data_IF_178394478899
#
_entry.id   IF_178394478899
#
_cell.length_a   1.000
_cell.length_b   1.000
_cell.length_c   1.000
_cell.angle_alpha   90.00
_cell.angle_beta   90.00
_cell.angle_gamma   90.00
#
_symmetry.space_group_name_H-M   'P 1'
#
loop_
_entity.id
_entity.type
_entity.pdbx_description
1 polymer ?
#
# COMPACT_ATOMS: atom_id res chain seq x y z
N UNK A 1 2.27 17.11 7.87
CA UNK A 1 3.60 16.22 7.40
C UNK A 1 4.69 16.94 7.24
N UNK A 2 5.68 17.88 7.66
CA UNK A 2 7.00 18.46 7.96
C UNK A 2 6.58 18.37 9.47
N UNK A 3 6.18 18.46 10.10
CA UNK A 3 5.91 18.70 11.78
C UNK A 3 6.23 17.30 12.30
N UNK A 4 5.92 15.86 12.01
CA UNK A 4 6.56 14.89 12.41
C UNK A 4 7.82 14.59 12.00
N UNK A 5 8.38 14.64 11.07
CA UNK A 5 9.56 14.26 10.31
C UNK A 5 10.63 15.57 11.68
N UNK A 6 10.22 16.87 11.46
CA UNK A 6 10.70 17.73 12.88
C UNK A 6 11.05 17.31 14.17
N UNK A 7 10.00 16.26 14.81
CA UNK A 7 10.02 15.89 15.94
C UNK A 7 10.78 14.73 16.17
N UNK A 8 10.73 13.67 15.37
CA UNK A 8 11.75 12.75 15.48
C UNK A 8 12.92 12.98 15.32
N UNK A 9 13.76 13.94 13.52
CA UNK A 9 14.95 14.31 14.08
C UNK A 9 15.45 14.85 15.36
N UNK A 10 14.66 15.16 16.05
CA UNK A 10 15.00 16.45 17.45
C UNK A 10 15.28 14.91 18.07
N UNK A 11 14.64 14.07 17.85
CA UNK A 11 14.14 12.96 19.00
C UNK A 11 15.54 11.85 19.02
N UNK A 12 15.62 11.85 17.74
CA UNK A 12 16.94 10.65 17.15
C UNK A 12 18.32 11.78 17.73
N UNK A 13 18.20 12.72 17.18
CA UNK A 13 19.93 13.70 17.93
C UNK A 13 19.72 13.50 19.50
N UNK A 14 18.83 13.74 20.02
CA UNK A 14 18.48 13.90 21.71
C UNK A 14 19.08 12.58 22.56
N UNK A 15 18.94 11.47 21.52
CA UNK A 15 19.18 10.33 21.76
C UNK A 15 20.31 9.22 21.99
N UNK A 16 21.19 8.97 23.08
CA UNK A 16 22.52 8.39 22.96
C UNK A 16 23.06 7.12 22.53
N UNK A 17 21.72 6.53 23.02
CA UNK A 17 21.57 5.25 22.56
C UNK A 17 21.24 4.74 20.95
N UNK A 18 22.37 4.14 20.71
CA UNK A 18 22.38 3.75 19.05
C UNK A 18 21.15 2.87 18.51
N UNK A 19 21.27 1.56 19.79
CA UNK A 19 20.15 0.98 19.81
C UNK A 19 18.46 1.57 19.99
N UNK A 20 18.36 2.64 20.49
CA UNK A 20 16.88 2.80 20.89
C UNK A 20 16.70 3.76 19.39
N UNK A 21 17.73 4.70 19.40
CA UNK A 21 17.76 5.62 18.08
C UNK A 21 17.29 4.35 16.90
N UNK A 22 17.97 3.48 16.41
CA UNK A 22 17.73 2.06 15.30
C UNK A 22 15.98 1.67 15.50
N UNK A 23 15.66 1.48 16.57
CA UNK A 23 14.66 0.97 17.09
C UNK A 23 13.58 2.06 16.62
N UNK A 24 14.23 3.16 16.68
CA UNK A 24 12.66 4.75 16.29
C UNK A 24 13.02 4.57 14.70
N UNK A 25 13.82 4.85 14.11
CA UNK A 25 13.73 4.40 12.63
C UNK A 25 13.00 3.59 12.34
N UNK A 26 13.43 2.20 12.78
CA UNK A 26 12.55 0.81 11.95
C UNK A 26 10.89 1.35 12.25
N UNK A 27 10.55 1.73 13.32
CA UNK A 27 9.40 1.67 13.52
C UNK A 27 8.50 2.45 12.98
N UNK A 28 9.28 4.02 12.55
CA UNK A 28 8.57 5.01 11.44
C UNK A 28 8.38 4.37 10.49
N UNK A 29 9.46 3.72 10.02
CA UNK A 29 9.37 3.09 7.89
C UNK A 29 8.50 1.95 8.47
N UNK A 30 8.25 0.59 9.07
CA UNK A 30 7.29 -0.13 9.86
C UNK A 30 6.31 0.66 9.54
N UNK A 31 5.69 1.78 10.47
CA UNK A 31 4.44 1.93 10.22
C UNK A 31 3.88 3.02 9.23
N UNK A 32 5.04 3.24 8.42
CA UNK A 32 4.51 3.92 6.86
C UNK A 32 4.12 3.31 6.15
N UNK A 33 5.15 1.95 6.13
CA UNK A 33 5.20 0.80 5.51
C UNK A 33 3.37 0.10 5.05
N UNK A 34 3.34 0.04 6.74
CA UNK A 34 2.16 -0.51 7.20
C UNK A 34 0.83 0.14 6.67
N UNK A 35 1.25 1.14 6.76
CA UNK A 35 -0.22 2.53 6.60
C UNK A 35 -0.58 2.27 4.87
N UNK A 36 0.64 2.11 4.18
CA UNK A 36 1.14 2.05 2.50
C UNK A 36 0.03 0.55 2.14
N UNK A 37 0.39 -0.14 3.01
CA UNK A 37 0.04 -1.53 2.72
C UNK A 37 -1.36 -1.57 2.98
N UNK A 38 -1.90 -1.18 3.84
CA UNK A 38 -3.30 -0.60 4.28
C UNK A 38 -4.02 -0.31 3.05
N UNK A 39 -3.47 1.29 2.84
CA UNK A 39 -4.19 1.71 1.92
C UNK A 39 -4.21 1.28 0.44
N UNK A 40 -3.22 0.32 0.16
CA UNK A 40 -3.28 -0.09 -1.49
C UNK A 40 -4.32 -1.24 -1.37
N UNK A 41 -4.17 -1.98 -0.11
CA UNK A 41 -4.72 -3.25 0.15
C UNK A 41 -6.55 -2.77 0.45
N UNK A 42 -6.57 -1.82 0.62
CA UNK A 42 -8.18 -1.01 0.79
C UNK A 42 -8.67 -0.53 -0.90
N UNK A 43 -7.48 -0.03 -1.36
CA UNK A 43 -8.05 0.15 -2.87
C UNK A 43 -8.05 -0.60 -4.00
N UNK A 44 -7.04 -1.69 -3.74
CA UNK A 44 -7.96 -3.33 -4.70
C UNK A 44 -8.66 -3.45 -4.56
N UNK A 45 -9.28 -4.14 -3.05
CA UNK A 45 -10.37 -4.95 -2.51
C UNK A 45 -11.53 -3.84 -3.04
N UNK A 46 -11.51 -3.02 -2.73
CA UNK A 46 -12.97 -1.49 -3.12
C UNK A 46 -12.77 -1.53 -5.15
N UNK A 47 -11.74 -1.30 -5.75
CA UNK A 47 -11.62 -1.08 -7.00
C UNK A 47 -13.04 -1.75 -7.76
N UNK A 48 -13.56 -0.73 -8.63
CA UNK A 48 -15.20 -1.27 -9.26
C UNK A 48 -14.65 -0.55 -10.62
N UNK A 49 -14.88 -1.45 -11.92
CA UNK A 49 -14.95 -1.54 -13.43
C UNK A 49 -16.08 -0.37 -13.66
N UNK A 50 -15.83 1.02 -14.28
CA UNK A 50 -17.05 1.66 -14.62
C UNK A 50 -17.46 1.29 -15.94
N UNK A 51 -18.47 1.52 -16.24
CA UNK A 51 -19.03 1.31 -17.69
C UNK A 51 -18.60 1.76 -18.64
N UNK A 52 -17.86 3.14 -18.64
CA UNK A 52 -16.91 3.68 -19.34
C UNK A 52 -15.47 3.51 -19.77
N UNK A 53 -15.15 2.55 -18.99
CA UNK A 53 -13.78 2.25 -18.36
C UNK A 53 -13.15 1.37 -19.86
N UNK A 54 -11.93 1.11 -20.49
CA UNK A 54 -11.65 0.09 -20.70
C UNK A 54 -11.14 -0.89 -20.37
N UNK A 55 -11.43 -2.39 -20.63
CA UNK A 55 -11.08 -3.45 -19.57
C UNK A 55 -9.56 -3.62 -19.52
N UNK A 56 -9.15 -3.21 -20.47
CA UNK A 56 -7.44 -3.24 -20.13
C UNK A 56 -7.09 -2.21 -19.26
N UNK A 57 -7.54 -1.05 -19.55
CA UNK A 57 -7.10 -0.08 -18.04
C UNK A 57 -7.44 -0.60 -16.84
N UNK A 58 -8.81 -1.32 -16.55
CA UNK A 58 -9.16 -1.73 -15.63
C UNK A 58 -7.96 -3.30 -15.29
N UNK A 59 -7.89 -3.81 -15.80
CA UNK A 59 -6.60 -4.91 -15.31
C UNK A 59 -5.65 -4.65 -15.21
N UNK A 60 -5.15 -3.79 -16.16
CA UNK A 60 -3.41 -3.06 -15.72
C UNK A 60 -3.63 -2.22 -14.31
N UNK A 61 -4.42 -1.60 -14.46
CA UNK A 61 -4.78 -0.74 -12.81
C UNK A 61 -4.76 -1.78 -11.30
N UNK A 62 -4.83 -2.93 -11.51
CA UNK A 62 -5.66 -4.24 -10.26
C UNK A 62 -4.01 -4.68 -10.32
N UNK A 63 -3.32 -4.82 -11.78
CA UNK A 63 -2.24 -5.20 -11.70
C UNK A 63 -1.25 -4.71 -11.57
N UNK A 64 -1.14 -3.40 -11.20
CA UNK A 64 -0.16 -2.42 -10.93
C UNK A 64 -0.37 -2.04 -9.37
N UNK A 65 -1.36 -2.48 -8.73
CA UNK A 65 -1.98 -2.32 -7.05
C UNK A 65 -0.84 -3.97 -6.58
N UNK A 66 -1.33 -5.09 -7.16
CA UNK A 66 -0.67 -6.04 -6.76
C UNK A 66 0.63 -6.29 -6.85
N UNK A 67 1.15 -5.59 -7.95
CA UNK A 67 2.85 -5.37 -8.27
C UNK A 67 3.35 -4.26 -7.11
N UNK A 68 2.64 -3.23 -6.84
CA UNK A 68 3.38 -2.61 -5.82
C UNK A 68 3.17 -3.08 -4.30
N UNK A 69 2.26 -3.92 -3.96
CA UNK A 69 1.69 -4.63 -2.83
C UNK A 69 3.35 -5.71 -2.67
N UNK A 70 3.17 -6.31 -3.47
CA UNK A 70 4.33 -7.44 -3.88
C UNK A 70 6.06 -6.81 -3.78
N UNK A 71 6.07 -5.44 -3.34
CA UNK A 71 7.39 -4.38 -3.63
C UNK A 71 7.28 -4.38 -2.65
N UNK A 72 6.47 -4.59 -1.49
CA UNK A 72 6.49 -4.20 -0.06
C UNK A 72 6.32 -5.81 0.61
N UNK A 73 6.61 -6.64 0.03
CA UNK A 73 6.40 -8.04 0.34
C UNK A 73 5.05 -8.92 0.80
N UNK A 74 3.95 -7.65 0.48
CA UNK A 74 2.87 -8.22 1.05
C UNK A 74 2.07 -8.53 -0.23
N UNK A 75 2.00 -10.14 -0.04
CA UNK A 75 1.69 -11.14 -1.11
C UNK A 75 -0.09 -11.42 -1.37
N UNK A 76 -0.01 -11.15 -2.69
CA UNK A 76 -1.33 -11.45 -3.65
C UNK A 76 -1.84 -12.25 -4.17
N UNK A 77 -2.05 -13.48 -3.46
CA UNK A 77 -2.48 -14.48 -4.58
C UNK A 77 -3.29 -14.19 -6.19
N UNK A 78 -2.60 -14.83 -6.92
CA UNK A 78 -3.25 -14.61 -8.37
C UNK A 78 -5.31 -14.95 -8.48
N UNK A 79 -5.42 -15.95 -7.77
CA UNK A 79 -6.66 -16.63 -8.06
C UNK A 79 -7.41 -15.38 -6.98
N UNK A 80 -6.84 -14.65 -5.55
CA UNK A 80 -7.41 -13.51 -5.18
C UNK A 80 -8.05 -12.56 -5.95
N UNK A 81 -6.98 -12.23 -6.86
CA UNK A 81 -6.45 -10.68 -7.73
C UNK A 81 -7.82 -11.14 -8.78
N UNK A 82 -7.70 -12.39 -9.34
CA UNK A 82 -8.83 -13.05 -10.38
C UNK A 82 -10.33 -13.12 -10.29
N UNK A 83 -10.51 -13.03 -8.57
CA UNK A 83 -11.81 -13.16 -8.44
C UNK A 83 -12.30 -11.49 -7.64
N UNK A 84 -11.37 -10.99 -7.25
CA UNK A 84 -11.83 -9.56 -7.05
C UNK A 84 -12.11 -8.51 -8.43
N UNK A 85 -11.01 -9.09 -9.37
CA UNK A 85 -11.54 -8.19 -11.01
C UNK A 85 -12.69 -8.89 -11.22
N UNK A 86 -13.25 -10.19 -11.64
CA UNK A 86 -14.38 -10.53 -11.97
C UNK A 86 -15.96 -10.21 -11.10
N UNK A 87 -15.68 -10.07 -9.77
CA UNK A 87 -16.76 -9.98 -8.90
C UNK A 87 -17.07 -8.09 -9.04
N UNK A 88 -16.42 -7.43 -9.39
CA UNK A 88 -16.31 -6.11 -9.73
C UNK A 88 -16.52 -5.55 -11.55
N UNK A 89 -16.39 -6.45 -12.16
CA UNK A 89 -16.97 -6.01 -13.60
C UNK A 89 -18.48 -5.71 -13.40
N UNK A 90 -18.87 -4.83 -14.82
CA UNK A 90 -20.25 -4.25 -14.45
C UNK A 90 -21.10 -5.65 -15.17
N UNK A 91 -22.28 -5.53 -14.90
CA UNK A 91 -23.00 -6.85 -15.51
C UNK A 91 -23.64 -6.58 -16.82
N UNK A 92 -23.11 -5.70 -17.32
CA UNK A 92 -24.08 -4.99 -18.67
C UNK A 92 -22.52 -3.90 -19.09
N UNK A 93 -22.11 -3.62 -20.20
CA UNK A 93 -21.11 -2.79 -20.54
C UNK A 93 -22.50 -1.57 -21.84
#
# INVERSE_FOLDING_TARGET
>A
MMAIKHVFIVTILKTKDLFYIWQAMKNIYEVRESSQILLLTTYLYNMQMTKRELIEKYLCNAKNLKSKLVAMDHKVADETLVQLILNKLPSSQ
#
